data_IF_771345831574
#
_entry.id   IF_771345831574
#
_cell.length_a   1.000
_cell.length_b   1.000
_cell.length_c   1.000
_cell.angle_alpha   90.00
_cell.angle_beta   90.00
_cell.angle_gamma   90.00
#
_symmetry.space_group_name_H-M   'P 1'
#
loop_
_entity.id
_entity.type
_entity.pdbx_description
1 polymer ?
#
# COMPACT_ATOMS: atom_id res chain seq x y z
N UNK A 1 22.81 26.10 8.76
CA UNK A 1 22.56 26.22 10.02
C UNK A 1 21.71 24.97 10.24
N UNK A 2 22.15 23.86 11.12
CA UNK A 2 21.30 22.89 11.54
C UNK A 2 19.97 22.91 11.98
N UNK A 3 19.48 21.99 11.25
CA UNK A 3 17.72 21.68 12.34
C UNK A 3 18.07 20.38 12.80
N UNK A 4 17.84 20.31 14.22
CA UNK A 4 17.62 19.15 15.42
C UNK A 4 15.93 19.20 15.51
N UNK A 5 15.54 17.61 15.30
CA UNK A 5 14.40 17.30 15.19
C UNK A 5 14.14 16.62 16.39
N UNK A 6 14.29 16.76 17.62
CA UNK A 6 13.73 16.09 18.82
C UNK A 6 12.03 15.79 18.64
N UNK A 7 12.18 14.42 18.12
CA UNK A 7 10.66 13.63 18.02
C UNK A 7 10.56 12.45 17.75
N UNK A 8 11.25 11.75 18.81
CA UNK A 8 11.18 9.77 18.57
C UNK A 8 9.83 9.64 18.39
N UNK A 9 9.22 9.89 16.96
CA UNK A 9 8.17 8.89 16.86
C UNK A 9 8.77 7.29 16.87
N UNK A 10 7.78 6.38 17.62
CA UNK A 10 7.64 5.13 18.20
C UNK A 10 7.80 4.27 16.65
N UNK A 11 7.87 4.40 15.47
CA UNK A 11 7.88 3.97 14.44
C UNK A 11 9.38 3.93 13.17
N UNK A 12 9.58 5.42 13.54
CA UNK A 12 10.39 5.85 12.20
C UNK A 12 10.10 5.47 10.78
N UNK A 13 8.85 5.42 10.58
CA UNK A 13 8.50 5.33 9.10
C UNK A 13 8.33 6.15 8.35
N UNK A 14 8.35 7.51 8.72
CA UNK A 14 8.21 8.82 8.42
C UNK A 14 8.86 9.90 7.69
N UNK A 15 10.38 9.70 7.99
CA UNK A 15 11.35 10.08 7.73
C UNK A 15 12.38 10.50 6.78
N UNK A 16 11.62 9.66 5.45
CA UNK A 16 12.47 9.52 4.37
C UNK A 16 11.42 10.67 3.30
N UNK A 17 10.88 12.16 3.38
CA UNK A 17 10.27 12.84 3.00
C UNK A 17 10.56 13.37 1.56
N UNK A 18 12.14 12.82 1.37
CA UNK A 18 12.83 13.17 -0.13
C UNK A 18 12.89 12.14 -0.75
N UNK A 19 12.70 10.84 -0.78
CA UNK A 19 12.24 9.91 -1.67
C UNK A 19 10.72 9.08 -2.13
N UNK A 20 9.67 10.10 -1.11
CA UNK A 20 8.31 9.31 -0.79
C UNK A 20 7.69 8.80 -1.97
N UNK A 21 7.77 9.42 -3.04
CA UNK A 21 6.67 9.99 -3.75
C UNK A 21 6.48 8.39 -4.28
N UNK A 22 7.21 7.02 -4.43
CA UNK A 22 7.02 5.94 -4.43
C UNK A 22 6.63 5.54 -3.55
N UNK A 23 6.95 5.76 -2.54
CA UNK A 23 6.25 5.08 -1.37
C UNK A 23 4.90 5.16 -1.13
N UNK A 24 4.47 6.77 -1.11
CA UNK A 24 2.91 7.21 -1.16
C UNK A 24 1.62 6.00 -1.79
N UNK A 25 2.47 5.90 -2.75
CA UNK A 25 1.54 5.57 -4.01
C UNK A 25 1.57 4.28 -3.73
N UNK A 26 2.48 3.31 -3.46
CA UNK A 26 2.34 1.89 -3.35
C UNK A 26 1.52 1.78 -1.88
N UNK A 27 1.64 2.52 -0.97
CA UNK A 27 1.12 2.51 0.67
C UNK A 27 -0.54 2.44 0.75
N UNK A 28 -0.54 3.58 -0.16
CA UNK A 28 -2.39 3.73 -0.94
C UNK A 28 -2.94 2.51 -1.40
N UNK A 29 -2.33 2.35 -2.08
CA UNK A 29 -2.43 0.84 -3.23
C UNK A 29 -2.49 -0.34 -2.29
N UNK A 30 -2.21 -0.80 -1.66
CA UNK A 30 -2.16 -1.76 -0.35
C UNK A 30 -3.41 -1.54 0.30
N UNK A 31 -3.42 -0.10 0.74
CA UNK A 31 -4.81 0.14 1.71
C UNK A 31 -6.05 0.29 0.94
N UNK A 32 -6.20 0.40 -0.23
CA UNK A 32 -7.63 0.22 -0.87
C UNK A 32 -7.78 -1.06 -0.85
N UNK A 33 -6.15 -2.22 -1.82
CA UNK A 33 -6.61 -3.38 -1.85
C UNK A 33 -7.54 -3.94 -0.53
N UNK A 34 -6.71 -3.91 0.51
CA UNK A 34 -7.23 -4.48 1.84
C UNK A 34 -8.55 -4.21 1.95
N UNK A 35 -8.67 -2.31 1.95
CA UNK A 35 -10.05 -2.46 1.94
C UNK A 35 -11.78 -2.70 1.28
N UNK A 36 -11.14 -3.08 -0.35
CA UNK A 36 -12.07 -3.35 -0.36
C UNK A 36 -12.17 -4.60 -1.49
N UNK A 37 -11.12 -5.84 -0.42
CA UNK A 37 -10.90 -7.07 -0.19
C UNK A 37 -11.89 -7.95 0.69
N UNK A 38 -13.09 -7.42 0.85
CA UNK A 38 -14.23 -7.64 1.53
C UNK A 38 -14.97 -8.86 0.85
N UNK A 39 -14.45 -9.86 0.13
CA UNK A 39 -15.28 -10.48 -0.88
C UNK A 39 -16.44 -10.46 -2.10
N UNK A 40 -16.46 -8.85 -1.49
CA UNK A 40 -17.72 -8.02 -2.67
C UNK A 40 -17.16 -7.50 -3.74
N UNK A 41 -15.52 -7.37 -3.72
CA UNK A 41 -15.27 -6.88 -4.86
C UNK A 41 -13.76 -7.36 -5.16
N UNK A 42 -13.83 -7.61 -7.12
CA UNK A 42 -12.51 -8.58 -6.96
C UNK A 42 -11.59 -7.40 -7.18
N UNK A 43 -10.37 -8.37 -7.57
CA UNK A 43 -9.20 -6.86 -7.71
C UNK A 43 -9.16 -6.43 -9.14
N UNK A 44 -9.67 -6.43 -10.01
CA UNK A 44 -9.96 -5.53 -11.66
C UNK A 44 -11.34 -4.41 -10.52
N UNK A 45 -11.93 -4.34 -10.16
CA UNK A 45 -12.88 -3.46 -9.45
C UNK A 45 -11.81 -2.54 -8.75
N UNK A 46 -11.16 -3.50 -7.80
CA UNK A 46 -10.17 -2.23 -7.54
C UNK A 46 -8.97 -1.47 -7.80
N UNK A 47 -8.45 -2.50 -9.14
CA UNK A 47 -7.78 -1.69 -10.11
C UNK A 47 -8.36 -0.65 -10.58
N UNK A 48 -9.61 -0.74 -11.33
CA UNK A 48 -10.48 0.39 -12.28
C UNK A 48 -10.55 1.33 -10.74
N UNK A 49 -10.61 1.79 -9.84
CA UNK A 49 -11.01 2.23 -8.51
C UNK A 49 -9.81 3.33 -8.77
N UNK A 50 -8.80 2.64 -8.65
CA UNK A 50 -7.34 2.63 -8.47
C UNK A 50 -7.02 3.55 -9.80
N UNK A 51 -7.40 3.50 -10.46
CA UNK A 51 -7.05 4.24 -11.78
C UNK A 51 -5.75 3.35 -12.49
N UNK A 52 -5.86 2.49 -11.89
CA UNK A 52 -4.55 1.62 -12.53
C UNK A 52 -4.84 0.41 -13.07
N UNK A 53 -3.96 0.04 -14.20
CA UNK A 53 -3.68 -1.35 -14.66
C UNK A 53 -3.77 -2.53 -13.67
N UNK A 54 -3.98 -3.61 -14.36
CA UNK A 54 -4.33 -4.78 -13.21
C UNK A 54 -2.96 -5.81 -12.64
N UNK A 55 -2.01 -5.21 -13.28
CA UNK A 55 -0.70 -6.11 -13.37
C UNK A 55 0.44 -4.77 -12.73
N UNK A 56 0.08 -4.01 -12.61
CA UNK A 56 0.01 -2.74 -11.66
C UNK A 56 0.24 -3.10 -9.81
N UNK A 57 -1.29 -3.87 -9.97
CA UNK A 57 -1.41 -4.52 -8.54
C UNK A 57 -1.20 -5.88 -7.88
N UNK A 58 -0.31 -6.24 -8.89
CA UNK A 58 0.02 -7.62 -8.25
C UNK A 58 0.87 -7.86 -7.48
N UNK A 59 1.76 -6.87 -7.70
CA UNK A 59 3.10 -6.73 -6.19
C UNK A 59 2.65 -6.51 -5.39
N UNK A 60 1.24 -5.34 -5.15
CA UNK A 60 0.58 -5.20 -3.73
C UNK A 60 0.03 -6.50 -3.36
N UNK A 61 -0.58 -7.18 -4.11
CA UNK A 61 -1.68 -8.43 -3.70
C UNK A 61 -0.62 -9.15 -3.37
N UNK A 62 0.21 -9.61 -4.09
CA UNK A 62 1.25 -10.46 -3.63
C UNK A 62 2.06 -10.70 -2.01
N UNK A 63 2.43 -9.70 -1.81
CA UNK A 63 2.84 -8.74 -0.46
C UNK A 63 1.93 -9.04 0.19
N UNK A 64 0.47 -8.58 0.28
CA UNK A 64 -0.46 -8.91 1.07
C UNK A 64 -0.70 -10.02 1.80
N UNK A 65 -0.94 -11.18 0.42
CA UNK A 65 -1.05 -12.28 0.43
C UNK A 65 -0.12 -13.18 1.09
N UNK A 66 1.54 -12.89 0.82
CA UNK A 66 2.23 -13.36 1.31
C UNK A 66 2.35 -12.88 3.05
N UNK A 67 2.08 -11.80 3.24
CA UNK A 67 1.35 -11.44 4.81
C UNK A 67 0.37 -11.88 5.53
N UNK A 68 -0.57 -12.74 5.12
CA UNK A 68 -1.18 -13.48 5.56
C UNK A 68 -2.64 -12.30 5.26
N UNK A 69 -2.67 -11.17 5.09
CA UNK A 69 -3.79 -10.44 5.05
C UNK A 69 -4.87 -10.88 3.81
N UNK A 70 -4.60 -11.29 2.76
CA UNK A 70 -5.67 -11.82 1.81
C UNK A 70 -5.43 -13.39 1.56
N UNK A 71 -6.30 -14.03 1.32
CA UNK A 71 -6.46 -15.23 0.62
C UNK A 71 -6.89 -15.15 -0.56
N UNK A 72 -6.03 -16.21 -1.60
CA UNK A 72 -6.46 -16.40 -3.29
C UNK A 72 -8.01 -17.11 -2.73
N UNK A 73 -9.09 -16.88 -3.23
CA UNK A 73 -10.26 -17.58 -3.59
C UNK A 73 -9.85 -18.54 -4.63
N UNK A 74 -9.91 -19.92 -4.56
CA UNK A 74 -10.02 -20.91 -4.95
C UNK A 74 -10.37 -21.89 -5.80
#
# INVERSE_FOLDING_TARGET
MEYDVIGHDKYGLYNSLGAQKQSGAYSKQLRYILNFSDGSHDLVDIANMLEQPLWECETAVNDLVHAGLLRPLG
#
